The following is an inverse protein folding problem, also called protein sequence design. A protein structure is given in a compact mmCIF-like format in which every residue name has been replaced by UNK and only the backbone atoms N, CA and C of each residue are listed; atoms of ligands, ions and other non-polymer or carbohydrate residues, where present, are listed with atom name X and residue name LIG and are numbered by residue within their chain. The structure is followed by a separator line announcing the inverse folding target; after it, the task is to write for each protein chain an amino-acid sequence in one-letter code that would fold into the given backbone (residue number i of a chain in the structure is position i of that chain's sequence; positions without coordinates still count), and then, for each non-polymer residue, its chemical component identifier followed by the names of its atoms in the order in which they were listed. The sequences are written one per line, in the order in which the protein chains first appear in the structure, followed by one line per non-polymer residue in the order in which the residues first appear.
data_IF_114688574016
#
_entry.id   IF_114688574016
#
_cell.length_a   1.000
_cell.length_b   1.000
_cell.length_c   1.000
_cell.angle_alpha   90.00
_cell.angle_beta   90.00
_cell.angle_gamma   90.00
#
_symmetry.space_group_name_H-M   'P 1'
#
loop_
_entity.id
_entity.type
_entity.pdbx_description
1 polymer ?
#
# COMPACT_ATOMS: atom_id res chain seq x y z
N UNK A 1 -20.03 10.39 -5.87
CA UNK A 1 -18.82 11.18 -6.76
C UNK A 1 -17.83 10.49 -7.43
N UNK A 2 -17.49 10.25 -8.51
CA UNK A 2 -16.75 8.82 -9.70
C UNK A 2 -15.31 9.40 -8.40
N UNK A 3 -14.88 8.50 -7.89
CA UNK A 3 -12.83 7.93 -7.19
C UNK A 3 -12.38 8.44 -8.14
N UNK A 4 -12.47 8.92 -8.95
CA UNK A 4 -10.70 9.01 -10.09
C UNK A 4 -11.30 10.81 -9.45
N UNK A 5 -12.35 11.75 -8.98
CA UNK A 5 -12.14 12.62 -8.45
C UNK A 5 -11.72 13.00 -6.78
N UNK A 6 -11.77 11.74 -6.13
CA UNK A 6 -10.94 11.50 -4.48
C UNK A 6 -10.10 10.85 -4.29
N UNK A 7 -9.26 10.69 -5.63
CA UNK A 7 -7.82 9.95 -4.70
C UNK A 7 -6.99 10.60 -3.98
N UNK A 8 -7.08 9.60 -2.96
CA UNK A 8 -5.75 9.40 -2.28
C UNK A 8 -4.31 10.51 -2.53
N UNK A 9 -4.18 11.20 -1.83
CA UNK A 9 -2.85 12.01 -2.38
C UNK A 9 -1.60 11.21 -2.78
N UNK A 10 -1.41 9.74 -2.11
CA UNK A 10 -0.52 8.89 -2.61
C UNK A 10 -0.83 8.15 -4.15
N UNK A 11 -2.12 8.00 -4.37
CA UNK A 11 -2.30 7.64 -5.60
C UNK A 11 -2.41 8.74 -6.74
N UNK A 12 -2.44 9.81 -6.46
CA UNK A 12 -2.46 11.05 -7.51
C UNK A 12 -0.77 11.00 -7.81
N UNK A 13 -0.11 10.28 -6.84
CA UNK A 13 1.64 10.75 -7.26
C UNK A 13 2.28 9.44 -7.90
N UNK A 14 0.84 8.08 -8.50
CA UNK A 14 1.11 6.86 -8.86
C UNK A 14 1.31 6.89 -9.56
N UNK A 15 1.19 5.49 -10.76
CA UNK A 15 0.88 5.34 -12.37
C UNK A 15 -0.88 5.19 -12.56
N UNK A 16 -0.95 5.19 -13.26
CA UNK A 16 -2.51 5.81 -13.89
C UNK A 16 -3.11 4.25 -13.35
N UNK A 17 -1.93 2.86 -14.04
CA UNK A 17 -2.57 2.01 -13.59
C UNK A 17 -3.16 1.56 -12.52
N UNK A 18 -2.35 2.00 -11.20
CA UNK A 18 -2.65 2.01 -10.14
C UNK A 18 -4.13 3.18 -9.54
N UNK A 19 -4.02 4.40 -10.33
CA UNK A 19 -5.51 5.01 -10.03
C UNK A 19 -6.50 4.16 -10.21
N UNK A 20 -6.37 3.46 -11.40
CA UNK A 20 -7.89 3.24 -12.42
C UNK A 20 -7.98 1.73 -11.32
N UNK A 21 -7.13 0.73 -11.07
CA UNK A 21 -7.16 0.30 -9.77
C UNK A 21 -7.86 0.14 -8.66
N UNK A 22 -7.38 1.46 -8.07
CA UNK A 22 -8.37 1.81 -6.88
C UNK A 22 -9.57 2.11 -7.32
N UNK A 23 -9.84 3.14 -8.39
CA UNK A 23 -10.99 3.88 -9.04
C UNK A 23 -11.98 2.60 -8.83
N UNK A 24 -11.69 2.14 -9.80
CA UNK A 24 -13.05 0.77 -10.18
C UNK A 24 -13.22 -0.12 -8.93
N UNK A 25 -12.32 -0.34 -8.30
CA UNK A 25 -12.66 -1.17 -6.62
C UNK A 25 -13.48 -0.25 -6.03
N UNK A 26 -12.83 0.96 -5.81
CA UNK A 26 -13.72 1.89 -4.93
C UNK A 26 -15.39 1.86 -5.44
N UNK A 27 -15.31 2.61 -6.52
CA UNK A 27 -16.80 2.32 -7.33
C UNK A 27 -17.78 1.55 -6.91
N UNK A 28 -17.11 0.17 -7.40
CA UNK A 28 -17.57 -1.29 -7.19
C UNK A 28 -17.94 -1.43 -5.91
N UNK A 29 -17.25 -1.48 -4.92
CA UNK A 29 -17.65 -1.45 -3.91
C UNK A 29 -18.59 -0.25 -2.66
N UNK A 30 -18.88 1.44 -3.23
CA UNK A 30 -19.95 2.19 -3.23
C UNK A 30 -21.08 1.79 -3.78
N UNK A 31 -21.29 0.74 -4.66
CA UNK A 31 -22.36 0.29 -4.97
C UNK A 31 -22.91 -0.77 -4.35
N UNK A 32 -21.81 -1.83 -4.17
CA UNK A 32 -22.15 -2.73 -2.72
C UNK A 32 -22.49 -2.37 -1.46
N UNK A 33 -22.01 -1.34 -0.73
CA UNK A 33 -21.58 -1.35 0.65
C UNK A 33 -22.10 0.25 0.58
N UNK A 34 -21.80 1.19 -0.21
CA UNK A 34 -22.13 2.76 0.17
C UNK A 34 -21.11 3.33 0.34
N UNK A 35 -20.97 4.52 0.30
CA UNK A 35 -19.60 5.57 0.92
C UNK A 35 -18.76 5.27 1.90
N UNK A 36 -17.79 5.01 2.15
CA UNK A 36 -17.22 5.44 3.74
C UNK A 36 -15.88 4.15 4.01
N UNK A 37 -15.56 4.35 4.85
CA UNK A 37 -14.63 3.13 5.07
C UNK A 37 -14.55 2.11 4.58
N UNK A 38 -15.86 0.91 4.33
CA UNK A 38 -15.33 -0.23 4.05
C UNK A 38 -15.51 -0.08 2.03
N UNK A 39 -15.63 0.98 1.62
CA UNK A 39 -15.62 1.06 0.29
C UNK A 39 -14.13 1.51 -0.17
N UNK A 40 -13.07 2.43 1.15
CA UNK A 40 -11.74 2.43 0.90
C UNK A 40 -10.54 1.21 1.11
N UNK A 41 -11.40 0.42 2.18
CA UNK A 41 -10.39 -0.60 2.67
C UNK A 41 -10.44 -1.55 1.44
N UNK A 42 -11.77 -1.67 0.78
CA UNK A 42 -11.95 -2.76 -0.31
C UNK A 42 -11.03 -2.08 -1.44
N UNK A 43 -10.97 -1.16 -1.81
CA UNK A 43 -9.71 -0.25 -3.17
C UNK A 43 -9.03 -0.61 -2.79
N UNK A 44 -8.05 -0.47 -1.32
CA UNK A 44 -6.63 -0.66 -0.86
C UNK A 44 -6.62 -1.82 -1.39
N UNK A 45 -7.46 -2.89 -0.78
CA UNK A 45 -7.14 -4.36 -0.50
C UNK A 45 -6.76 -4.66 -2.33
N UNK A 46 -7.13 -4.01 -3.39
CA UNK A 46 -7.67 -4.42 -4.95
C UNK A 46 -6.21 -4.24 -5.33
N UNK A 47 -5.66 -2.77 -4.69
CA UNK A 47 -4.36 -2.30 -4.99
C UNK A 47 -3.12 -2.87 -4.54
N UNK A 48 -3.20 -3.53 -3.55
CA UNK A 48 -2.14 -3.81 -2.61
C UNK A 48 -1.87 -5.45 -3.38
N UNK A 49 -2.74 -5.90 -3.92
CA UNK A 49 -2.60 -7.10 -4.86
C UNK A 49 -1.55 -7.18 -6.12
N UNK A 50 -1.23 -5.77 -6.75
CA UNK A 50 -0.69 -5.70 -7.28
C UNK A 50 0.54 -4.38 -7.27
N UNK A 51 0.27 -3.60 -6.46
CA UNK A 51 0.85 -2.26 -5.97
C UNK A 51 1.57 -2.91 -4.58
N UNK A 52 2.97 -2.06 -4.44
CA UNK A 52 3.21 -1.74 -2.74
C UNK A 52 3.42 -0.20 -2.48
N UNK A 53 3.63 0.02 -1.63
CA UNK A 53 3.46 1.78 -0.92
C UNK A 53 5.23 1.70 -0.68
N UNK A 54 5.95 3.06 -1.84
CA UNK A 54 7.35 3.20 -1.47
C UNK A 54 7.21 4.51 -1.10
N UNK A 55 7.66 4.81 -0.07
CA UNK A 55 7.64 6.81 -0.01
C UNK A 55 5.67 7.13 0.71
N UNK A 56 5.97 7.86 -0.75
CA UNK A 56 4.93 8.78 -0.81
C UNK A 56 3.65 8.58 -2.01
N UNK A 57 4.39 7.35 -2.58
CA UNK A 57 3.92 6.97 -4.02
C UNK A 57 3.05 4.93 -3.73
N UNK A 58 2.39 4.99 -5.09
CA UNK A 58 2.87 3.42 -4.91
C UNK A 58 3.83 2.60 -6.25
N UNK A 59 4.12 1.33 -6.42
CA UNK A 59 4.71 1.13 -7.37
C UNK A 59 4.47 -0.45 -7.86
N UNK A 60 4.34 -0.93 -9.39
CA UNK A 60 3.71 -2.27 -9.45
C UNK A 60 5.13 -2.99 -8.84
N UNK A 61 4.20 -4.36 -8.10
CA UNK A 61 4.92 -5.45 -7.67
C UNK A 61 5.28 -6.34 -8.52
N UNK A 62 6.70 -6.63 -8.38
CA UNK A 62 7.30 -7.97 -9.16
C UNK A 62 5.98 -9.01 -9.90
N UNK A 63 5.79 -9.96 -8.59
CA UNK A 63 4.84 -10.58 -8.09
C UNK A 63 3.74 -10.51 -7.78
N UNK A 64 2.52 -10.27 -8.55
CA UNK A 64 1.18 -9.68 -7.88
C UNK A 64 0.92 -10.98 -6.66
N UNK A 65 -0.07 -10.56 -4.95
CA UNK A 65 -0.47 -11.63 -4.59
C UNK A 65 -0.50 -10.48 -3.39
N UNK A 66 -1.08 -11.26 -2.38
CA UNK A 66 -1.49 -10.70 -0.74
C UNK A 66 0.00 -10.14 -0.53
N UNK A 67 -0.54 -8.98 0.15
CA UNK A 67 0.75 -8.28 0.83
C UNK A 67 1.60 -8.58 1.96
N UNK A 68 0.13 -9.01 3.14
CA UNK A 68 0.52 -9.02 4.67
C UNK A 68 -1.01 -9.89 4.41
N UNK A 69 -0.96 -10.23 5.89
CA UNK A 69 -1.79 -11.20 6.62
C UNK A 69 -2.99 -10.72 6.72
N UNK A 70 -3.78 -9.42 6.66
CA UNK A 70 -5.09 -8.90 6.17
C UNK A 70 -5.78 -9.26 5.10
N UNK A 71 -4.94 -8.50 3.91
CA UNK A 71 -5.03 -8.91 2.19
C UNK A 71 -4.67 -10.51 2.43
N UNK A 72 -4.21 -11.37 2.71
CA UNK A 72 -4.24 -13.30 2.64
C UNK A 72 -5.84 -13.43 3.27
N UNK A 73 -6.33 -12.59 4.18
CA UNK A 73 -7.60 -13.08 4.78
C UNK A 73 -8.98 -12.16 4.43
N UNK A 74 -8.51 -11.73 3.46
CA UNK A 74 -9.34 -10.92 3.19
C UNK A 74 -10.09 -8.99 3.69
N UNK A 75 -10.89 -8.39 3.31
CA UNK A 75 -11.10 -7.20 3.72
C UNK A 75 -11.38 -7.50 5.09
N UNK A 76 -12.20 -8.58 5.71
CA UNK A 76 -12.63 -8.11 7.27
C UNK A 76 -12.09 -9.25 7.72
N UNK A 77 -10.81 -9.53 7.55
CA UNK A 77 -10.39 -10.29 8.34
C UNK A 77 -9.58 -9.31 9.60
N UNK A 78 -9.54 -10.22 10.53
CA UNK A 78 -9.29 -9.04 12.42
C UNK A 78 -7.14 -9.08 11.87
N UNK A 79 -6.44 -9.30 11.03
CA UNK A 79 -5.12 -9.54 10.78
C UNK A 79 -4.99 -7.77 10.54
N UNK A 80 -3.67 -7.73 11.44
CA UNK A 80 -3.37 -6.29 10.95
C UNK A 80 -2.52 -6.12 9.85
N UNK A 81 -2.92 -5.13 9.13
CA UNK A 81 -2.02 -4.40 7.74
C UNK A 81 -0.72 -4.07 7.91
N UNK A 82 -0.09 -3.94 6.99
CA UNK A 82 1.24 -3.59 6.93
C UNK A 82 1.10 -1.96 6.37
N UNK A 83 0.33 -1.59 5.90
CA UNK A 83 -0.01 -0.50 5.51
C UNK A 83 0.57 -0.31 4.16
N UNK A 84 0.22 -1.37 3.47
CA UNK A 84 1.14 -1.32 1.86
C UNK A 84 2.05 -1.23 1.78
N UNK A 85 3.28 -1.68 2.47
CA UNK A 85 4.15 -2.53 2.59
C UNK A 85 4.09 -3.91 2.17
N UNK A 86 4.82 -4.45 1.11
CA UNK A 86 4.66 -6.00 0.70
C UNK A 86 5.10 -6.50 1.85
N UNK A 87 4.34 -7.03 2.69
CA UNK A 87 5.52 -7.95 3.75
C UNK A 87 5.49 -9.32 3.48
N UNK A 88 4.89 -9.89 2.09
CA UNK A 88 5.10 -10.72 1.57
C UNK A 88 6.61 -11.32 0.86
N UNK A 89 7.08 -9.89 0.38
CA UNK A 89 8.08 -10.12 -0.55
C UNK A 89 9.75 -10.39 -0.19
N UNK A 90 10.51 -10.81 -0.44
CA UNK A 90 11.79 -11.20 -0.39
C UNK A 90 12.44 -10.35 0.93
N UNK A 91 13.47 -10.58 1.65
CA UNK A 91 14.21 -9.87 2.33
C UNK A 91 15.00 -8.61 1.55
N UNK A 92 15.57 -9.54 0.69
CA UNK A 92 16.51 -8.80 -0.73
C UNK A 92 15.74 -7.48 -0.95
N UNK A 93 14.51 -7.65 -1.76
CA UNK A 93 13.11 -6.78 -2.18
C UNK A 93 13.22 -5.51 -0.98
N UNK A 94 12.85 -5.75 0.53
CA UNK A 94 12.37 -5.46 1.08
C UNK A 94 13.70 -4.74 1.53
N UNK A 95 15.36 -5.14 1.60
CA UNK A 95 16.00 -4.23 1.73
C UNK A 95 16.62 -3.39 0.38
N UNK A 96 16.48 -3.54 -0.61
CA UNK A 96 16.82 -2.37 -1.58
C UNK A 96 15.58 -1.66 -1.75
N UNK A 97 13.88 -1.79 -1.19
CA UNK A 97 13.09 -0.66 -1.25
C UNK A 97 13.77 0.38 0.34
N UNK A 98 14.52 -0.42 1.26
CA UNK A 98 15.13 0.56 2.10
C UNK A 98 16.45 1.21 2.13
N UNK A 99 17.16 0.78 1.75
CA UNK A 99 17.97 1.51 0.40
C UNK A 99 17.56 2.50 -0.25
N UNK A 100 16.58 2.78 -1.03
CA UNK A 100 15.80 3.96 -1.94
C UNK A 100 15.72 4.88 -0.87
N UNK A 101 14.58 4.27 0.32
CA UNK A 101 14.36 5.53 1.10
C UNK A 101 15.47 6.15 2.06
N UNK A 102 16.75 5.22 2.10
CA UNK A 102 18.08 6.16 2.78
C UNK A 102 17.93 5.69 4.28
N UNK A 103 17.34 4.38 4.66
CA UNK A 103 17.01 3.76 6.09
C UNK A 103 18.52 3.55 6.33
N UNK A 104 18.57 4.01 7.43
CA UNK A 104 20.01 3.72 8.46
C UNK A 104 19.62 2.43 9.22
N UNK A 105 20.71 1.72 9.07
CA UNK A 105 21.19 0.42 10.01
C UNK A 105 20.48 -0.92 9.26
N UNK A 106 19.74 -0.54 8.39
CA UNK A 106 19.03 -1.83 7.16
C UNK A 106 19.87 -2.66 7.55
N UNK A 107 21.10 -2.65 7.08
CA UNK A 107 21.87 -3.97 6.59
C UNK A 107 21.69 -4.91 7.99
N UNK A 108 21.49 -4.80 9.32
CA UNK A 108 21.57 -5.15 10.47
C UNK A 108 19.99 -5.46 10.78
N UNK A 109 19.07 -5.55 10.36
CA UNK A 109 17.44 -5.56 10.19
C UNK A 109 17.50 -7.11 9.56
N UNK A 110 16.05 -7.67 10.89
CA UNK A 110 15.68 -8.92 10.38
C UNK A 110 14.48 -8.55 9.23
N UNK A 111 14.13 -9.47 8.41
CA UNK A 111 12.85 -9.20 7.52
C UNK A 111 11.84 -7.90 8.29
N UNK A 112 11.20 -8.86 9.45
CA UNK A 112 9.45 -8.00 10.38
C UNK A 112 10.29 -6.58 10.29
N UNK A 113 11.92 -6.02 11.06
CA UNK A 113 12.75 -4.68 11.43
C UNK A 113 12.32 -4.02 10.49
N UNK A 114 12.64 -4.59 8.60
CA UNK A 114 12.93 -3.93 7.71
C UNK A 114 11.57 -3.65 7.48
N UNK A 115 10.84 -4.44 7.14
CA UNK A 115 8.83 -4.33 7.34
C UNK A 115 8.46 -3.18 8.03
N UNK A 116 8.66 -2.64 9.08
CA UNK A 116 8.36 -1.82 10.28
C UNK A 116 9.15 -0.37 10.24
N UNK A 117 10.44 -0.44 9.65
CA UNK A 117 11.23 0.48 9.33
C UNK A 117 10.62 0.77 8.13
N UNK A 118 10.27 0.74 7.24
CA UNK A 118 9.95 0.78 5.79
C UNK A 118 8.42 1.70 5.78
N UNK A 119 7.40 1.17 6.63
CA UNK A 119 6.09 1.78 7.07
C UNK A 119 6.24 2.98 7.77
N UNK A 120 7.31 3.33 8.76
CA UNK A 120 7.44 4.65 9.68
C UNK A 120 7.71 5.53 8.37
N UNK A 121 9.16 5.22 7.42
CA UNK A 121 9.44 5.78 6.48
C UNK A 121 8.33 5.91 5.55
N UNK A 122 7.64 5.33 5.38
CA UNK A 122 6.50 5.97 4.16
C UNK A 122 5.17 6.32 4.70
N UNK A 123 5.07 6.93 5.88
CA UNK A 123 4.53 7.47 6.66
C UNK A 123 4.84 8.74 6.89
N UNK A 124 5.82 9.13 7.41
CA UNK A 124 6.81 10.20 7.31
C UNK A 124 6.70 10.84 6.02
N UNK A 125 6.99 10.07 4.56
CA UNK A 125 6.86 10.74 3.33
C UNK A 125 5.62 11.04 3.20
N UNK A 126 5.08 10.35 3.46
CA UNK A 126 3.28 10.68 2.52
C UNK A 126 3.38 11.97 3.48
N UNK A 127 3.79 11.95 5.21
CA UNK A 127 2.96 13.45 5.30
C UNK A 127 3.35 14.68 5.28
N UNK A 128 4.88 14.56 4.78
CA UNK A 128 5.62 15.88 4.53
C UNK A 128 5.06 15.82 3.07
N UNK A 129 4.77 15.01 2.30
CA UNK A 129 4.33 15.06 1.02
C UNK A 129 2.82 16.17 0.57
N UNK A 130 2.05 16.16 1.83
CA UNK A 130 0.74 16.14 2.02
C UNK A 130 0.77 17.40 2.63
N UNK A 131 1.17 18.21 3.05
CA UNK A 131 1.30 19.61 3.65
C UNK A 131 1.90 20.67 2.37
#
# INVERSE_FOLDING_TARGET
MPAAEELPSTLARSPKHAQAIWSEAHDAAVQSYGEGERAHRTAFAALKHSYEKVGDHWEEKAEPGPSDAKAAGGVDSPEPTEEGVDANASKAHLYEIAGRLKINGRSSMTKAQLVEAIKKENARLTRAASR
#
